data_IF_918338635692
#
_entry.id   IF_918338635692
#
_cell.length_a   1.000
_cell.length_b   1.000
_cell.length_c   1.000
_cell.angle_alpha   90.00
_cell.angle_beta   90.00
_cell.angle_gamma   90.00
#
_symmetry.space_group_name_H-M   'P 1'
#
loop_
_entity.id
_entity.type
_entity.pdbx_description
1 polymer ?
#
# COMPACT_ATOMS: atom_id res chain seq x y z
N UNK A 1 1.99 -16.05 -13.38
CA UNK A 1 1.75 -14.75 -13.76
C UNK A 1 0.29 -14.23 -13.85
N UNK A 2 -0.30 -12.90 -14.43
CA UNK A 2 -1.51 -12.70 -13.77
C UNK A 2 -1.73 -12.11 -16.06
N UNK A 3 -2.78 -12.89 -16.21
CA UNK A 3 -2.96 -12.45 -18.00
C UNK A 3 -2.79 -11.06 -17.99
N UNK A 4 -2.76 -10.25 -18.91
CA UNK A 4 -3.78 -8.60 -19.88
C UNK A 4 -5.19 -8.99 -19.46
N UNK A 5 -6.03 -10.01 -19.99
CA UNK A 5 -7.16 -9.93 -19.75
C UNK A 5 -8.02 -9.74 -18.41
N UNK A 6 -7.06 -10.40 -17.52
CA UNK A 6 -7.63 -10.14 -15.70
C UNK A 6 -7.24 -8.50 -15.58
N UNK A 7 -6.43 -7.81 -15.73
CA UNK A 7 -6.21 -6.63 -15.26
C UNK A 7 -6.85 -5.73 -16.42
N UNK A 8 -7.65 -5.95 -17.70
CA UNK A 8 -8.34 -5.38 -18.18
C UNK A 8 -10.27 -5.92 -17.47
N UNK A 9 -9.93 -6.77 -16.89
CA UNK A 9 -11.59 -7.16 -16.32
C UNK A 9 -11.39 -6.34 -15.29
N UNK A 10 -10.64 -5.98 -14.60
CA UNK A 10 -10.21 -5.28 -13.35
C UNK A 10 -10.81 -3.77 -13.03
N UNK A 11 -9.90 -3.01 -14.73
CA UNK A 11 -10.04 -1.82 -14.88
C UNK A 11 -11.26 -1.24 -15.44
N UNK A 12 -11.99 -2.47 -16.58
CA UNK A 12 -13.56 -2.05 -17.06
C UNK A 12 -14.68 -1.96 -15.57
N UNK A 13 -14.16 -2.29 -14.54
CA UNK A 13 -14.95 -2.41 -13.19
C UNK A 13 -14.56 -1.39 -12.66
N UNK A 14 -13.53 -0.01 -13.17
CA UNK A 14 -13.47 0.80 -12.74
C UNK A 14 -12.22 0.82 -11.38
N UNK A 15 -11.46 -0.40 -11.30
CA UNK A 15 -10.44 -1.18 -10.06
C UNK A 15 -9.40 -0.37 -10.77
N UNK A 16 -8.25 0.23 -10.46
CA UNK A 16 -6.89 0.86 -10.50
C UNK A 16 -6.13 -0.70 -9.95
N UNK A 17 -5.10 -1.05 -10.67
CA UNK A 17 -4.15 -2.36 -10.16
C UNK A 17 -2.52 -1.74 -10.70
N UNK A 18 -2.60 -2.67 -9.45
CA UNK A 18 -0.85 -2.17 -8.72
C UNK A 18 -0.42 -2.97 -9.47
N UNK A 19 1.08 -3.93 -10.13
CA UNK A 19 1.45 -4.28 -10.37
C UNK A 19 2.93 -4.43 -9.41
N UNK A 20 3.00 -5.66 -9.04
CA UNK A 20 4.31 -6.20 -7.66
C UNK A 20 5.05 -6.72 -8.07
N UNK A 21 6.51 -6.33 -7.75
CA UNK A 21 7.62 -7.18 -8.12
C UNK A 21 8.67 -6.97 -7.21
N UNK A 22 9.40 -7.76 -7.02
CA UNK A 22 10.95 -7.33 -6.20
C UNK A 22 11.84 -6.55 -6.51
N UNK A 23 11.95 -5.35 -5.84
CA UNK A 23 13.16 -4.52 -6.69
C UNK A 23 14.24 -4.95 -5.86
N UNK A 24 14.38 -4.89 -5.01
CA UNK A 24 16.10 -5.14 -4.39
C UNK A 24 16.26 -6.67 -3.83
N UNK A 25 15.46 -7.75 -4.29
CA UNK A 25 16.09 -9.24 -4.00
C UNK A 25 15.90 -9.81 -5.60
N UNK A 26 16.56 -10.67 -5.74
CA UNK A 26 16.68 -11.91 -6.87
C UNK A 26 15.84 -12.76 -6.27
N UNK A 27 15.18 -13.53 -7.42
CA UNK A 27 13.99 -14.82 -7.00
C UNK A 27 14.18 -15.70 -8.09
N UNK A 28 14.88 -16.91 -7.91
CA UNK A 28 15.25 -17.80 -8.37
C UNK A 28 14.45 -18.45 -9.49
N UNK A 29 12.77 -18.25 -9.48
CA UNK A 29 11.54 -18.74 -10.19
C UNK A 29 11.26 -17.68 -11.19
N UNK A 30 11.44 -16.60 -11.13
CA UNK A 30 11.37 -15.08 -11.81
C UNK A 30 12.79 -16.34 -13.43
N UNK A 31 11.40 -15.64 -14.75
CA UNK A 31 11.83 -15.94 -16.11
C UNK A 31 13.28 -15.10 -16.44
N UNK A 32 13.02 -13.86 -15.56
CA UNK A 32 14.55 -13.06 -15.67
C UNK A 32 15.57 -13.76 -15.11
N UNK A 33 15.65 -14.57 -13.49
CA UNK A 33 16.36 -14.61 -13.11
C UNK A 33 17.86 -14.81 -13.69
N UNK A 34 18.00 -15.49 -14.55
CA UNK A 34 19.21 -15.53 -15.73
C UNK A 34 20.26 -14.25 -16.22
N UNK A 35 19.68 -13.58 -15.98
CA UNK A 35 19.93 -11.60 -16.38
C UNK A 35 21.01 -11.37 -14.95
N UNK A 36 20.87 -11.82 -14.06
CA UNK A 36 21.03 -11.42 -12.91
C UNK A 36 22.58 -11.98 -12.64
N UNK A 37 23.71 -11.31 -12.35
CA UNK A 37 25.40 -11.98 -12.65
C UNK A 37 25.70 -12.50 -11.03
N UNK A 38 25.97 -13.01 -11.03
CA UNK A 38 26.54 -13.85 -9.72
C UNK A 38 26.98 -12.51 -8.62
N UNK A 39 27.63 -11.79 -9.41
CA UNK A 39 28.38 -10.87 -8.20
C UNK A 39 27.10 -9.84 -7.69
N UNK A 40 26.13 -9.91 -8.24
CA UNK A 40 25.20 -8.72 -7.49
C UNK A 40 24.25 -9.31 -6.79
N UNK A 41 24.48 -10.45 -6.42
CA UNK A 41 23.13 -11.86 -5.28
C UNK A 41 24.29 -11.60 -4.46
N UNK A 42 23.40 -11.33 -3.38
CA UNK A 42 24.18 -10.79 -1.98
C UNK A 42 23.01 -12.33 -1.09
N UNK A 43 23.34 -11.41 0.11
CA UNK A 43 22.77 -12.68 1.55
C UNK A 43 21.53 -13.30 0.95
N UNK A 44 21.46 -14.01 0.98
CA UNK A 44 19.71 -15.16 1.06
C UNK A 44 19.03 -14.43 2.18
N UNK A 45 17.24 -14.50 1.59
CA UNK A 45 16.17 -13.97 2.49
C UNK A 45 15.72 -15.42 2.98
N UNK A 46 16.09 -15.21 4.85
CA UNK A 46 15.69 -16.57 5.44
C UNK A 46 14.56 -17.40 5.60
N UNK A 47 13.39 -16.05 5.13
CA UNK A 47 11.56 -16.36 5.05
C UNK A 47 11.69 -17.31 3.92
N UNK A 48 12.27 -16.92 2.85
CA UNK A 48 11.96 -16.46 1.35
C UNK A 48 12.72 -17.47 0.51
N UNK A 49 13.12 -19.06 0.38
CA UNK A 49 13.47 -19.82 -0.42
C UNK A 49 13.84 -19.62 -1.33
N UNK A 50 15.14 -19.01 -2.34
CA UNK A 50 15.01 -19.14 -3.29
C UNK A 50 15.29 -17.56 -3.52
N UNK A 51 15.22 -16.63 -2.72
CA UNK A 51 15.21 -15.56 -2.71
C UNK A 51 16.63 -14.40 -2.16
N UNK A 52 16.96 -13.63 -2.18
CA UNK A 52 18.63 -13.18 -1.94
C UNK A 52 18.35 -11.30 -2.62
N UNK A 53 19.07 -11.03 -1.49
CA UNK A 53 19.18 -9.57 -1.88
C UNK A 53 20.22 -9.20 -2.70
N UNK A 54 19.81 -7.67 -3.26
CA UNK A 54 20.48 -7.73 -4.62
C UNK A 54 21.70 -6.37 -4.06
N UNK A 55 22.64 -6.29 -4.93
CA UNK A 55 23.43 -5.29 -4.97
C UNK A 55 22.59 -4.07 -5.93
N UNK A 56 22.36 -3.22 -5.10
CA UNK A 56 21.12 -2.18 -5.82
C UNK A 56 21.88 -0.75 -6.38
N UNK A 57 23.41 -0.86 -6.42
CA UNK A 57 24.24 -0.05 -6.99
C UNK A 57 24.19 -0.28 -8.74
N UNK A 58 24.06 -2.01 -8.80
CA UNK A 58 24.61 -2.09 -9.91
C UNK A 58 23.26 -1.70 -11.41
N UNK A 59 24.08 -1.05 -12.43
CA UNK A 59 23.78 -0.73 -13.83
C UNK A 59 22.94 -1.60 -14.19
N UNK A 60 23.15 -3.16 -14.13
CA UNK A 60 22.43 -4.23 -14.40
C UNK A 60 21.31 -4.82 -14.06
N UNK A 61 21.26 -4.30 -12.94
CA UNK A 61 20.11 -4.50 -12.09
C UNK A 61 19.29 -3.97 -12.13
N UNK A 62 19.45 -1.96 -12.24
CA UNK A 62 18.69 -0.97 -13.19
C UNK A 62 17.94 -1.46 -14.31
N UNK A 63 18.91 -1.97 -15.26
CA UNK A 63 18.35 -2.35 -16.37
C UNK A 63 17.32 -3.51 -16.20
N UNK A 64 17.45 -4.56 -15.71
CA UNK A 64 15.98 -5.83 -15.09
C UNK A 64 14.91 -4.83 -14.76
N UNK A 65 14.99 -3.83 -13.68
CA UNK A 65 14.37 -3.32 -13.41
C UNK A 65 13.42 -2.40 -14.17
N UNK A 66 13.83 -1.59 -15.12
CA UNK A 66 14.16 -0.68 -16.03
C UNK A 66 12.49 -2.04 -16.98
N UNK A 67 13.06 -3.15 -17.66
CA UNK A 67 11.95 -4.13 -18.22
C UNK A 67 11.56 -4.35 -17.62
N UNK A 68 11.57 -4.73 -16.48
CA UNK A 68 9.75 -5.17 -15.34
C UNK A 68 9.14 -4.01 -15.38
N UNK A 69 9.54 -2.69 -15.59
CA UNK A 69 8.42 -1.43 -15.18
C UNK A 69 7.70 -1.50 -16.66
N UNK A 70 8.42 -1.83 -18.04
CA UNK A 70 7.95 -1.53 -18.92
C UNK A 70 7.08 -2.79 -19.71
N UNK A 71 7.63 -4.32 -19.10
CA UNK A 71 6.36 -5.39 -19.08
C UNK A 71 4.97 -4.78 -18.26
N UNK A 72 5.26 -4.15 -16.99
CA UNK A 72 4.09 -3.63 -16.24
C UNK A 72 2.94 -2.43 -16.99
N UNK A 73 3.94 -1.56 -17.38
CA UNK A 73 3.27 -0.64 -18.58
C UNK A 73 2.39 -1.18 -19.54
N UNK A 74 3.46 -2.31 -20.33
CA UNK A 74 2.77 -3.00 -21.54
C UNK A 74 1.30 -3.87 -21.40
N UNK A 75 1.31 -4.59 -19.87
CA UNK A 75 0.52 -5.43 -19.48
C UNK A 75 -0.93 -4.02 -19.18
N UNK A 76 -0.44 -2.57 -19.29
CA UNK A 76 -1.45 -1.83 -19.01
C UNK A 76 -1.37 -1.83 -17.12
N UNK A 77 -0.74 -1.77 -16.51
CA UNK A 77 -1.02 -1.49 -15.04
C UNK A 77 -0.93 0.02 -14.61
N UNK A 78 -1.56 0.18 -13.41
CA UNK A 78 -2.15 1.84 -13.44
C UNK A 78 -0.69 1.98 -12.76
N UNK A 79 -0.12 1.30 -11.73
CA UNK A 79 1.03 1.36 -10.74
C UNK A 79 2.03 0.18 -10.34
N UNK A 80 2.80 0.96 -10.23
CA UNK A 80 4.15 -0.58 -9.92
C UNK A 80 3.99 -0.48 -7.97
N UNK A 81 4.25 -1.61 -7.37
CA UNK A 81 4.77 -1.74 -6.38
C UNK A 81 6.01 -2.78 -5.91
N UNK A 82 6.96 -2.00 -5.78
CA UNK A 82 8.69 -2.32 -6.41
C UNK A 82 8.86 -2.48 -4.36
N UNK A 83 8.75 -4.24 -4.29
CA UNK A 83 9.04 -5.21 -3.24
C UNK A 83 10.36 -4.92 -2.47
N UNK A 84 11.05 -5.14 -1.49
CA UNK A 84 12.10 -5.31 -0.88
C UNK A 84 13.65 -3.88 -0.75
N UNK A 85 12.92 -2.84 -0.56
CA UNK A 85 13.27 -1.39 -0.83
C UNK A 85 13.93 -0.85 -0.01
N UNK A 86 13.98 -1.33 0.74
CA UNK A 86 15.13 -1.60 2.01
C UNK A 86 16.07 -2.51 2.67
N UNK A 87 17.24 -3.00 1.67
CA UNK A 87 17.84 -3.47 2.10
C UNK A 87 19.18 -3.08 2.72
N UNK A 88 19.39 -1.64 2.54
CA UNK A 88 20.63 -0.73 3.51
C UNK A 88 19.95 -0.99 4.73
N UNK A 89 18.84 -1.94 5.62
CA UNK A 89 18.46 -1.38 6.53
C UNK A 89 18.37 -3.08 6.73
N UNK A 90 18.93 -3.86 6.40
CA UNK A 90 19.22 -5.94 6.00
C UNK A 90 20.48 -5.94 6.37
N UNK A 91 20.33 -7.04 6.38
CA UNK A 91 21.44 -7.53 6.17
C UNK A 91 21.67 -8.18 4.75
N UNK A 92 22.26 -7.69 3.93
CA UNK A 92 22.23 -7.74 2.59
C UNK A 92 23.30 -7.94 1.85
N UNK A 93 24.56 -8.21 2.35
CA UNK A 93 25.64 -8.79 1.93
C UNK A 93 26.72 -7.77 1.12
N UNK A 94 26.37 -6.78 1.26
CA UNK A 94 27.20 -5.87 0.01
C UNK A 94 28.09 -4.45 1.24
N UNK A 95 26.93 -3.93 2.37
CA UNK A 95 26.87 -3.12 3.24
C UNK A 95 26.79 -2.02 2.54
N UNK A 96 25.33 -1.77 1.87
CA UNK A 96 24.87 -0.82 1.85
C UNK A 96 24.37 0.10 2.51
N UNK A 97 24.54 1.05 2.18
CA UNK A 97 23.96 2.68 2.75
C UNK A 97 22.78 3.31 2.68
N UNK A 98 22.16 4.20 3.45
CA UNK A 98 21.19 4.54 3.78
C UNK A 98 21.25 5.68 2.60
N UNK A 99 22.25 6.27 1.78
CA UNK A 99 22.11 7.02 0.63
C UNK A 99 22.09 5.89 -1.05
N UNK A 100 22.91 4.61 -0.58
CA UNK A 100 22.86 3.88 -1.56
C UNK A 100 20.84 3.19 -1.73
N UNK A 101 20.77 3.40 -0.83
CA UNK A 101 18.92 2.92 -1.11
C UNK A 101 18.30 4.08 -1.45
N UNK A 102 18.23 5.43 -1.35
CA UNK A 102 18.01 6.40 -1.20
C UNK A 102 18.03 7.23 -2.47
N UNK A 103 19.80 6.69 -3.36
CA UNK A 103 19.56 6.77 -4.71
C UNK A 103 18.82 5.79 -5.93
N UNK A 104 18.83 4.69 -4.93
CA UNK A 104 17.92 3.57 -5.70
C UNK A 104 16.66 3.84 -5.72
N UNK A 105 15.81 3.94 -4.28
CA UNK A 105 14.18 4.61 -4.17
C UNK A 105 14.14 5.37 -5.24
N UNK A 106 15.00 6.64 -5.29
CA UNK A 106 14.12 7.66 -6.32
C UNK A 106 14.56 7.43 -7.82
N UNK A 107 15.28 6.61 -8.09
CA UNK A 107 15.53 5.70 -9.40
C UNK A 107 14.20 4.98 -10.02
N UNK A 108 13.88 3.96 -9.00
CA UNK A 108 12.60 3.51 -9.10
C UNK A 108 11.30 4.44 -9.61
N UNK A 109 11.55 5.55 -8.48
CA UNK A 109 9.94 6.27 -8.54
C UNK A 109 10.33 7.11 -9.84
N UNK A 110 11.15 7.45 -10.31
CA UNK A 110 11.54 8.45 -11.83
C UNK A 110 11.00 7.57 -12.84
N UNK A 111 11.81 6.18 -12.90
CA UNK A 111 11.86 5.36 -13.84
C UNK A 111 9.75 4.57 -14.08
N UNK A 112 9.42 4.81 -13.18
CA UNK A 112 7.95 4.37 -12.88
C UNK A 112 7.13 5.43 -13.39
N UNK A 113 7.49 6.80 -13.28
CA UNK A 113 7.44 8.11 -13.61
C UNK A 113 7.29 8.52 -15.26
N UNK A 114 8.79 7.99 -15.18
CA UNK A 114 8.55 8.39 -17.12
C UNK A 114 8.00 7.27 -17.96
N UNK A 115 7.57 6.01 -17.31
CA UNK A 115 6.75 4.90 -17.96
C UNK A 115 5.02 5.30 -17.86
N UNK A 116 4.64 6.50 -17.21
CA UNK A 116 3.14 6.77 -16.45
C UNK A 116 2.42 5.93 -15.68
N UNK A 117 3.37 5.25 -14.79
CA UNK A 117 3.32 4.50 -13.66
C UNK A 117 2.89 5.01 -12.34
N UNK A 118 2.27 4.81 -11.58
CA UNK A 118 2.06 5.58 -10.15
C UNK A 118 3.00 4.34 -9.51
N UNK A 119 3.61 4.80 -8.39
CA UNK A 119 4.72 3.68 -7.41
C UNK A 119 4.40 4.22 -6.18
N UNK A 120 4.91 2.69 -5.44
CA UNK A 120 4.33 2.59 -3.97
C UNK A 120 6.07 2.49 -3.25
N UNK A 121 6.35 3.44 -1.98
CA UNK A 121 7.20 2.81 -0.91
C UNK A 121 7.09 1.77 -0.56
N UNK A 122 7.45 0.64 -0.21
CA UNK A 122 7.34 -0.50 0.52
C UNK A 122 8.46 -0.29 1.47
N UNK A 123 7.46 -0.61 2.80
CA UNK A 123 7.85 -1.00 4.18
C UNK A 123 9.35 0.56 4.34
N UNK A 124 9.95 0.59 3.78
CA UNK A 124 11.24 1.12 4.05
C UNK A 124 10.80 2.78 4.92
N UNK A 125 10.87 2.81 5.99
CA UNK A 125 10.03 3.27 7.45
C UNK A 125 11.65 4.70 7.28
N UNK A 126 12.37 4.29 6.90
CA UNK A 126 13.11 4.87 8.08
C UNK A 126 13.87 6.47 6.50
N UNK A 127 13.84 6.02 5.46
CA UNK A 127 13.78 7.08 4.69
C UNK A 127 12.63 7.88 4.26
N UNK A 128 11.27 7.61 4.51
CA UNK A 128 9.74 8.41 4.44
C UNK A 128 10.36 9.88 4.34
N UNK A 129 10.37 10.31 5.11
CA UNK A 129 10.89 11.85 4.90
C UNK A 129 11.38 12.63 3.80
N UNK A 130 12.79 11.59 3.04
CA UNK A 130 13.34 11.86 2.03
C UNK A 130 12.40 11.66 0.73
N UNK A 131 11.93 10.16 0.64
CA UNK A 131 11.27 9.96 -0.33
C UNK A 131 10.04 10.40 -0.62
N UNK A 132 9.10 10.77 0.68
CA UNK A 132 7.42 10.84 0.10
C UNK A 132 7.14 12.08 -0.83
N UNK A 133 8.17 13.23 -1.23
CA UNK A 133 7.67 13.82 -2.34
C UNK A 133 7.68 13.12 -3.50
N UNK A 134 8.78 12.10 -3.71
CA UNK A 134 8.86 11.37 -4.89
C UNK A 134 7.85 9.95 -5.44
N UNK A 135 7.72 9.19 -4.34
CA UNK A 135 6.45 8.35 -4.50
C UNK A 135 5.08 8.52 -4.62
N UNK A 136 4.17 8.00 -4.83
CA UNK A 136 2.96 7.95 -5.11
C UNK A 136 1.84 7.73 -3.94
N UNK A 137 2.61 6.84 -3.43
CA UNK A 137 1.53 6.23 -2.21
C UNK A 137 2.69 5.16 -1.17
N UNK A 138 2.57 4.42 -0.15
CA UNK A 138 3.07 3.45 0.94
C UNK A 138 2.56 2.59 0.59
N UNK A 139 2.91 1.37 0.38
CA UNK A 139 2.58 -0.14 0.77
C UNK A 139 3.54 -0.45 2.47
N UNK A 140 2.77 -0.67 2.81
CA UNK A 140 3.51 -1.43 4.80
C UNK A 140 2.82 -2.64 5.15
N UNK A 141 3.48 -3.42 5.85
CA UNK A 141 3.50 -4.28 6.23
C UNK A 141 3.36 -4.51 8.12
N UNK A 142 2.32 -4.44 8.38
CA UNK A 142 2.68 -4.66 10.01
C UNK A 142 2.80 -3.33 11.20
N UNK A 143 2.47 -2.26 10.58
CA UNK A 143 3.20 -1.03 11.31
C UNK A 143 2.33 -1.01 12.49
N UNK A 144 1.45 -1.40 12.91
CA UNK A 144 0.12 -1.71 14.16
C UNK A 144 0.56 -2.54 14.82
N UNK A 145 1.24 -4.04 13.98
CA UNK A 145 1.47 -4.93 14.83
C UNK A 145 2.86 -4.46 15.51
N UNK A 146 4.04 -3.27 15.01
CA UNK A 146 5.35 -2.73 15.07
C UNK A 146 5.37 -2.07 16.17
N UNK A 147 3.86 -1.33 16.13
CA UNK A 147 3.57 0.42 16.94
C UNK A 147 4.64 1.00 15.77
N UNK A 148 4.96 1.38 14.83
CA UNK A 148 5.64 2.21 13.70
C UNK A 148 4.64 2.98 12.75
N UNK A 149 3.22 2.96 13.05
CA UNK A 149 2.26 3.54 11.84
C UNK A 149 2.53 5.39 11.81
N UNK A 150 2.78 5.74 13.14
CA UNK A 150 3.34 7.14 13.10
C UNK A 150 4.39 7.46 11.93
N UNK A 151 5.41 6.66 11.51
CA UNK A 151 6.31 7.14 10.48
C UNK A 151 5.78 7.28 9.13
N UNK A 152 4.79 6.75 8.93
CA UNK A 152 4.09 7.21 7.63
C UNK A 152 3.08 8.25 7.41
N UNK A 153 2.62 8.68 8.80
CA UNK A 153 1.73 9.98 8.62
C UNK A 153 1.80 11.01 7.60
N UNK A 154 3.93 11.23 7.34
CA UNK A 154 3.99 12.21 6.40
C UNK A 154 3.71 12.05 5.07
N UNK A 155 3.05 10.55 4.45
CA UNK A 155 2.02 10.26 3.26
C UNK A 155 0.68 10.86 2.79
N UNK A 156 -0.12 10.73 4.79
CA UNK A 156 -1.21 11.29 5.02
C UNK A 156 -1.17 12.92 4.66
N UNK A 157 -0.11 13.27 5.09
CA UNK A 157 0.02 14.55 5.48
C UNK A 157 0.26 15.64 4.04
N UNK A 158 1.00 15.00 3.05
CA UNK A 158 1.61 14.81 1.20
C UNK A 158 -0.09 14.74 0.44
N UNK A 159 -1.38 14.42 1.36
CA UNK A 159 -2.17 13.87 0.40
C UNK A 159 -2.23 12.65 -0.53
N UNK A 160 -1.21 11.77 0.15
CA UNK A 160 -0.82 10.40 -0.59
C UNK A 160 -1.38 9.46 0.34
N UNK A 161 -2.19 8.14 -0.18
CA UNK A 161 -2.42 7.02 0.42
C UNK A 161 -1.46 6.20 1.00
N UNK A 162 -2.05 5.66 2.32
CA UNK A 162 -0.97 4.89 2.81
C UNK A 162 -1.59 3.04 2.50
N UNK A 163 -1.24 2.21 2.13
CA UNK A 163 -2.14 0.75 1.58
C UNK A 163 -1.32 0.03 3.23
N UNK A 164 -1.86 -0.41 4.12
CA UNK A 164 -1.53 -1.21 5.22
C UNK A 164 -1.88 -2.52 4.82
N UNK A 165 -0.86 -3.51 5.50
CA UNK A 165 -1.27 -5.17 5.58
C UNK A 165 -0.56 -5.71 6.94
N UNK A 166 -1.99 -5.88 7.37
CA UNK A 166 -1.78 -6.77 8.73
C UNK A 166 -1.64 -8.14 8.54
N UNK A 167 -1.04 -9.36 8.85
CA UNK A 167 -0.96 -10.51 9.29
C UNK A 167 -1.61 -11.29 10.40
N UNK A 168 -2.26 -10.30 11.56
CA UNK A 168 -2.16 -11.04 12.81
C UNK A 168 -2.26 -9.87 13.59
N UNK A 169 -3.12 -10.30 14.90
CA UNK A 169 -3.56 -9.66 16.14
C UNK A 169 -4.92 -8.83 15.77
N UNK A 170 -5.74 -8.04 16.46
CA UNK A 170 -6.84 -7.85 16.78
C UNK A 170 -7.71 -6.97 15.92
N UNK A 171 -8.51 -7.91 14.82
CA UNK A 171 -9.22 -6.56 13.89
C UNK A 171 -9.29 -5.38 14.39
N UNK A 172 -10.24 -5.50 15.51
CA UNK A 172 -11.29 -4.23 15.57
C UNK A 172 -10.05 -3.02 16.18
N UNK A 173 -9.12 -3.18 17.02
CA UNK A 173 -7.94 -2.65 17.59
C UNK A 173 -7.36 -1.68 16.34
N UNK A 174 -7.00 -3.54 15.20
CA UNK A 174 -5.85 -2.54 14.40
C UNK A 174 -6.79 -1.86 13.73
N UNK A 175 -7.77 -1.90 12.94
CA UNK A 175 -8.42 -0.87 12.43
C UNK A 175 -8.83 -0.04 13.04
N UNK A 176 -9.18 0.11 14.12
CA UNK A 176 -9.27 1.46 14.84
C UNK A 176 -7.99 2.48 14.87
N UNK A 177 -6.67 1.77 14.92
CA UNK A 177 -5.65 2.22 14.64
C UNK A 177 -5.23 2.99 12.83
N UNK A 178 -5.38 2.18 12.51
CA UNK A 178 -5.18 3.03 11.10
C UNK A 178 -6.39 3.51 10.38
N UNK A 179 -7.51 3.49 11.07
CA UNK A 179 -8.43 4.71 10.19
C UNK A 179 -7.70 5.66 11.32
N UNK A 180 -7.72 5.76 12.41
CA UNK A 180 -7.50 7.02 13.00
C UNK A 180 -6.20 8.20 12.26
N UNK A 181 -5.58 7.16 11.58
CA UNK A 181 -4.20 7.74 10.70
C UNK A 181 -5.09 8.09 9.17
N UNK A 182 -6.44 7.75 9.15
CA UNK A 182 -6.21 7.28 7.22
C UNK A 182 -5.99 6.93 6.69
N UNK A 183 -5.24 5.14 7.11
CA UNK A 183 -4.13 4.75 6.34
C UNK A 183 -5.95 3.51 5.89
N UNK A 184 -5.63 2.68 4.47
CA UNK A 184 -5.91 2.00 4.05
C UNK A 184 -5.94 0.47 4.12
N UNK A 185 -6.21 0.16 5.67
CA UNK A 185 -5.34 -1.43 5.92
C UNK A 185 -6.14 -2.40 5.47
N UNK A 186 -5.50 -3.19 4.97
CA UNK A 186 -6.19 -4.75 4.99
C UNK A 186 -5.54 -5.60 6.26
N UNK A 187 -6.49 -6.72 6.36
CA UNK A 187 -5.90 -8.24 7.11
C UNK A 187 -6.09 -8.83 5.78
N UNK A 188 -5.00 -9.72 6.38
CA UNK A 188 -4.33 -10.62 5.25
C UNK A 188 -4.35 -11.97 6.14
N UNK A 189 -4.26 -13.42 5.36
CA UNK A 189 -2.86 -14.35 5.75
C UNK A 189 -1.59 -13.90 5.07
N UNK A 190 -0.75 -14.19 5.42
CA UNK A 190 0.88 -14.49 4.57
C UNK A 190 1.09 -14.77 3.56
N UNK A 191 -0.03 -15.93 3.01
CA UNK A 191 0.27 -15.95 2.16
C UNK A 191 -0.77 -15.74 0.93
N UNK A 192 -0.63 -13.73 1.73
CA UNK A 192 -1.83 -13.33 0.79
C UNK A 192 -2.84 -13.99 -0.29
N UNK A 193 -3.72 -15.32 -0.31
CA UNK A 193 -4.38 -16.01 -1.13
C UNK A 193 -5.63 -15.64 0.29
N UNK A 194 -7.07 -15.46 -0.63
CA UNK A 194 -8.29 -16.16 0.07
C UNK A 194 -8.61 -14.91 0.89
N UNK A 195 -7.97 -14.55 2.23
CA UNK A 195 -8.95 -13.86 3.33
C UNK A 195 -8.39 -12.46 2.84
N UNK A 196 -9.36 -11.89 2.86
CA UNK A 196 -9.22 -10.14 3.02
C UNK A 196 -10.12 -9.50 3.95
N UNK A 197 -10.00 -9.04 4.87
CA UNK A 197 -10.83 -8.07 5.61
C UNK A 197 -10.19 -6.80 5.58
N UNK A 198 -11.18 -5.75 4.70
CA UNK A 198 -11.19 -4.30 4.80
C UNK A 198 -11.25 -3.41 6.09
N UNK A 199 -10.16 -2.86 6.42
CA UNK A 199 -10.84 -1.78 7.63
C UNK A 199 -11.67 -0.23 7.39
N UNK A 200 -12.14 -0.21 6.20
CA UNK A 200 -12.64 0.77 5.61
C UNK A 200 -14.00 0.45 5.33
N UNK A 201 -14.65 -1.02 5.04
CA UNK A 201 -15.38 -1.77 5.29
C UNK A 201 -16.40 -1.77 6.42
N UNK A 202 -15.12 -1.75 7.65
CA UNK A 202 -15.86 -1.50 9.66
C UNK A 202 -16.62 -0.42 9.37
N UNK A 203 -16.12 0.77 8.95
CA UNK A 203 -16.52 2.25 9.44
C UNK A 203 -17.75 2.72 8.90
N UNK A 204 -18.34 1.66 7.77
CA UNK A 204 -20.11 1.77 7.72
C UNK A 204 -21.09 0.99 8.40
N UNK A 205 -20.32 0.27 9.24
CA UNK A 205 -21.67 -0.77 10.14
C UNK A 205 -21.84 -0.32 11.24
N UNK A 206 -20.92 1.18 11.86
CA UNK A 206 -21.06 2.04 13.41
C UNK A 206 -21.95 2.93 13.25
N UNK A 207 -22.61 3.04 12.49
CA UNK A 207 -24.27 4.01 12.45
C UNK A 207 -25.63 3.49 12.05
N UNK A 208 -25.86 1.85 12.83
CA UNK A 208 -27.48 1.83 12.74
C UNK A 208 -27.59 1.42 14.40
N UNK A 209 -27.90 2.32 14.77
CA UNK A 209 -28.25 2.28 16.44
C UNK A 209 -29.43 2.62 15.86
N UNK A 210 -29.75 1.05 15.84
CA UNK A 210 -31.49 0.67 16.20
C UNK A 210 -31.73 0.43 18.01
N UNK A 211 -32.56 1.82 18.77
CA UNK A 211 -32.87 1.85 19.73
C UNK A 211 -34.22 1.09 19.33
N UNK A 212 -34.38 -0.05 20.19
CA UNK A 212 -35.59 -0.86 20.63
C UNK A 212 -35.75 -0.43 21.90
N UNK A 213 -36.69 0.62 22.28
CA UNK A 213 -37.22 1.08 23.64
C UNK A 213 -39.17 1.00 22.87
N UNK A 214 -39.92 0.32 23.39
CA UNK A 214 -41.09 -0.02 23.78
C UNK A 214 -41.67 1.05 24.36
N UNK A 215 -42.84 1.94 23.01
CA UNK A 215 -43.90 2.69 23.29
C UNK A 215 -44.77 2.26 24.29
N UNK A 216 -45.28 3.13 25.22
CA UNK A 216 -46.57 3.14 25.61
C UNK A 216 -46.85 4.49 26.23
N UNK A 217 -47.82 5.44 26.16
CA UNK A 217 -48.78 6.26 26.67
C UNK A 217 -48.69 7.28 26.81
N UNK A 218 -49.36 8.05 26.14
CA UNK A 218 -50.47 9.65 26.43
C UNK A 218 -49.85 10.46 26.97
N UNK A 219 -50.14 12.18 26.93
CA UNK A 219 -49.94 13.01 27.48
C UNK A 219 -49.88 13.91 26.93
N UNK A 220 -50.95 15.36 26.87
CA UNK A 220 -51.14 16.14 26.51
C UNK A 220 -50.64 17.83 26.38
N UNK A 221 -50.76 18.37 25.50
CA UNK A 221 -50.62 20.39 25.52
C UNK A 221 -49.26 20.97 26.27
N UNK A 222 -49.05 21.94 25.81
CA UNK A 222 -48.39 23.47 25.99
C UNK A 222 -47.47 23.89 25.29
N UNK A 223 -48.12 25.11 24.13
CA UNK A 223 -46.83 26.12 23.79
C UNK A 223 -46.25 27.14 25.28
N UNK A 224 -45.15 27.26 24.39
CA UNK A 224 -44.35 28.82 25.01
C UNK A 224 -43.19 28.40 24.33
N UNK A 225 -43.24 29.70 23.46
CA UNK A 225 -42.07 30.02 22.95
C UNK A 225 -40.40 30.71 23.97
N UNK A 226 -39.20 30.54 23.61
CA UNK A 226 -38.45 31.48 23.44
C UNK A 226 -37.12 31.55 21.67
N UNK A 227 -36.98 32.64 21.33
CA UNK A 227 -35.64 32.45 20.59
C UNK A 227 -34.49 32.16 21.18
N UNK A 228 -33.63 31.50 20.17
CA UNK A 228 -32.24 31.67 20.18
C UNK A 228 -31.74 31.65 18.79
N UNK A 229 -31.16 32.69 17.90
CA UNK A 229 -30.49 32.76 16.88
C UNK A 229 -29.13 31.18 16.82
N UNK A 230 -28.77 30.89 15.66
CA UNK A 230 -27.40 30.50 15.50
C UNK A 230 -27.79 30.55 13.91
N UNK A 231 -26.82 31.11 13.40
CA UNK A 231 -26.54 30.77 12.04
C UNK A 231 -25.27 29.80 12.01
N UNK A 232 -26.09 28.14 11.94
CA UNK A 232 -24.83 27.21 11.60
C UNK A 232 -24.51 27.21 9.92
N UNK A 233 -23.11 27.57 9.83
CA UNK A 233 -22.74 27.71 8.52
C UNK A 233 -22.92 25.93 7.87
N UNK A 234 -23.32 26.46 6.64
CA UNK A 234 -23.43 24.92 5.41
C UNK A 234 -21.75 24.61 5.28
N UNK A 235 -22.06 23.24 6.18
CA UNK A 235 -21.32 22.35 6.03
C UNK A 235 -21.48 21.72 4.60
N UNK A 236 -20.53 22.04 3.38
CA UNK A 236 -20.03 21.93 2.65
C UNK A 236 -19.81 20.34 2.73
N UNK A 237 -20.61 19.57 2.54
CA UNK A 237 -20.15 18.00 2.20
C UNK A 237 -19.13 17.90 0.77
N UNK A 238 -17.61 18.19 1.23
CA UNK A 238 -16.80 17.76 0.35
C UNK A 238 -17.45 15.65 -0.57
N UNK A 239 -17.76 15.92 -1.91
CA UNK A 239 -17.83 15.05 -2.26
C UNK A 239 -16.68 13.89 -2.33
N UNK A 240 -16.23 13.25 -1.39
CA UNK A 240 -14.87 12.62 -2.15
C UNK A 240 -15.55 11.29 -2.67
N UNK A 241 -14.83 11.70 -3.65
CA UNK A 241 -14.92 10.13 -4.59
C UNK A 241 -14.67 8.77 -3.58
N UNK A 242 -16.24 8.08 -3.24
CA UNK A 242 -15.21 6.61 -3.02
C UNK A 242 -15.03 5.95 -3.87
N UNK A 243 -13.26 6.33 -4.50
CA UNK A 243 -12.72 5.43 -5.07
C UNK A 243 -13.13 3.77 -4.23
N UNK A 244 -13.85 2.80 -5.35
CA UNK A 244 -13.39 1.65 -4.72
C UNK A 244 -12.35 1.59 -4.99
N UNK A 245 -11.12 1.45 -4.10
CA UNK A 245 -10.34 0.77 -4.17
C UNK A 245 -9.67 -0.59 -3.52
N UNK A 246 -9.63 -1.57 -4.42
CA UNK A 246 -9.51 -2.98 -4.37
C UNK A 246 -7.85 -3.01 -4.77
N UNK A 247 -7.43 -3.19 -3.91
CA UNK A 247 -5.97 -3.29 -3.83
C UNK A 247 -5.74 -4.79 -4.80
N UNK A 248 -5.79 -5.09 -6.14
CA UNK A 248 -5.19 -6.58 -6.33
C UNK A 248 -3.93 -6.44 -6.57
N UNK A 249 -2.99 -6.71 -5.57
CA UNK A 249 -1.56 -6.76 -5.69
C UNK A 249 -1.69 -8.19 -6.70
N UNK A 250 -1.03 -7.82 -7.82
CA UNK A 250 -0.99 -8.59 -9.10
C UNK A 250 0.29 -9.27 -8.71
N UNK A 251 0.32 -10.52 -8.59
CA UNK A 251 1.67 -11.21 -8.33
C UNK A 251 2.05 -11.53 -9.96
N UNK A 252 3.11 -10.57 -9.96
CA UNK A 252 4.23 -11.13 -11.10
C UNK A 252 5.02 -12.58 -11.08
N UNK A 253 4.59 -13.22 -11.88
CA UNK A 253 5.93 -14.28 -12.42
C UNK A 253 6.02 -15.49 -10.95
N UNK A 254 4.95 -16.03 -9.71
CA UNK A 254 4.59 -17.41 -9.65
C UNK A 254 4.35 -18.30 -10.70
N UNK A 255 5.24 -19.25 -11.05
CA UNK A 255 4.66 -20.59 -11.81
C UNK A 255 3.26 -21.49 -11.15
#
# INVERSE_FOLDING_TARGET
DTPNETIAELQQRGIKVICYFSAGTYEDWRSDKDRYSSDIIGAPLPEWEGESWVDIRSTKLREILVDRMQLAQAKGCDGVDPDNVDGAFNDNGFNLTADDQLDFNTFLATTAHGLNLTVGLKNDLNQVDDLVSVFDFSVNEQCVHYNECDMLVPFIKANKPVFGIEYSGDKATGCAIANSLNFDTLFKALSLKSERYSCREMSGDSNVGSSSSEGSGSGSVSNDGSSSSNSEASFVTSSRVTACFVLCFVFFLSH
#
